data_IF_736937918432
#
_entry.id   IF_736937918432
#
_cell.length_a   1.000
_cell.length_b   1.000
_cell.length_c   1.000
_cell.angle_alpha   90.00
_cell.angle_beta   90.00
_cell.angle_gamma   90.00
#
_symmetry.space_group_name_H-M   'P 1'
#
loop_
_entity.id
_entity.type
_entity.pdbx_description
1 polymer ?
#
# COMPACT_ATOMS: atom_id res chain seq x y z
N UNK A 1 6.69 -3.75 -48.60
CA UNK A 1 5.66 -2.69 -47.92
C UNK A 1 5.53 -3.59 -46.65
N UNK A 2 6.57 -2.16 -45.58
CA UNK A 2 6.47 -2.67 -43.93
C UNK A 2 5.25 -1.73 -43.26
N UNK A 3 4.26 -2.75 -42.67
CA UNK A 3 3.41 -2.47 -41.93
C UNK A 3 4.10 -1.45 -40.69
N UNK A 4 3.62 -0.91 -39.88
CA UNK A 4 3.87 -0.06 -38.76
C UNK A 4 2.36 -0.10 -38.50
N UNK A 5 2.09 -0.58 -36.55
CA UNK A 5 1.14 -0.43 -36.08
C UNK A 5 1.54 -0.03 -34.64
N UNK A 6 1.65 1.19 -34.12
CA UNK A 6 1.62 2.10 -33.26
C UNK A 6 0.72 2.65 -32.07
N UNK A 7 0.59 2.45 -30.63
CA UNK A 7 0.07 3.24 -30.18
C UNK A 7 0.67 3.63 -28.69
N UNK A 8 0.00 4.63 -28.39
CA UNK A 8 0.54 5.33 -26.69
C UNK A 8 0.10 4.98 -25.96
N UNK A 9 0.32 4.30 -24.34
CA UNK A 9 -0.63 3.88 -23.68
C UNK A 9 0.24 4.59 -22.25
N UNK A 10 -0.60 5.04 -21.08
CA UNK A 10 -0.69 5.18 -20.03
C UNK A 10 -0.30 4.42 -18.95
N UNK A 11 0.87 4.63 -17.93
CA UNK A 11 0.53 3.10 -17.03
C UNK A 11 0.95 3.77 -16.10
N UNK A 12 0.28 3.41 -15.14
CA UNK A 12 0.58 4.18 -13.45
C UNK A 12 0.41 2.91 -12.60
N UNK A 13 1.25 3.09 -11.76
CA UNK A 13 1.43 1.72 -10.34
C UNK A 13 0.31 2.16 -9.54
N UNK A 14 0.17 1.28 -8.68
CA UNK A 14 -1.14 1.60 -7.54
C UNK A 14 -0.34 2.51 -6.28
N UNK A 15 -1.63 3.03 -5.77
CA UNK A 15 -0.79 4.09 -4.62
C UNK A 15 -0.31 3.60 -3.90
N UNK A 16 -0.34 2.67 -3.27
CA UNK A 16 0.03 2.04 -2.23
C UNK A 16 -0.80 1.96 -0.84
N UNK A 17 -0.72 1.23 0.42
CA UNK A 17 -2.25 0.95 1.43
C UNK A 17 -1.62 1.55 2.12
N UNK A 18 -2.20 2.79 2.72
CA UNK A 18 -1.88 3.50 4.63
C UNK A 18 -1.42 2.78 5.09
N UNK A 19 -0.47 3.46 5.97
CA UNK A 19 -0.03 2.59 7.05
C UNK A 19 -1.19 3.00 8.17
N UNK A 20 -1.05 2.14 9.17
CA UNK A 20 -2.17 2.47 10.87
C UNK A 20 -1.15 2.68 11.79
N UNK A 21 -1.69 3.98 11.92
CA UNK A 21 -1.29 4.26 13.80
C UNK A 21 -2.04 3.41 14.82
N UNK A 22 -1.65 1.94 15.26
CA UNK A 22 -2.70 1.21 15.92
C UNK A 22 -1.51 0.70 17.55
N UNK A 23 -1.84 0.63 18.60
CA UNK A 23 -1.27 0.06 19.75
C UNK A 23 -2.11 -1.49 20.13
N UNK A 24 -0.93 -2.29 20.55
CA UNK A 24 -1.77 -3.56 21.19
C UNK A 24 -2.07 -3.28 22.44
N UNK A 25 -3.13 -3.91 22.34
CA UNK A 25 -4.70 -3.31 23.71
C UNK A 25 -4.33 -5.24 24.21
N UNK A 26 -3.76 -5.26 25.69
CA UNK A 26 -4.26 -6.98 25.93
C UNK A 26 -4.87 -6.45 27.36
N UNK A 27 -5.48 -7.11 28.09
CA UNK A 27 -6.83 -7.21 29.09
C UNK A 27 -6.24 -6.52 30.56
N UNK A 28 -4.54 -7.45 30.65
CA UNK A 28 -3.53 -6.88 31.41
C UNK A 28 -2.45 -6.52 31.88
N UNK A 29 -2.27 -5.70 30.09
CA UNK A 29 -0.98 -4.70 29.50
C UNK A 29 -1.44 -3.15 29.68
N UNK A 30 -1.16 -2.37 30.56
CA UNK A 30 -1.65 -1.10 30.52
C UNK A 30 -1.19 -0.03 29.79
N UNK A 31 -0.01 -0.76 29.12
CA UNK A 31 0.36 0.06 27.99
C UNK A 31 1.20 -0.94 26.91
N UNK A 32 0.25 -1.30 26.02
CA UNK A 32 0.74 -2.19 24.78
C UNK A 32 1.86 -1.57 23.62
N UNK A 33 2.58 -1.87 23.25
CA UNK A 33 3.25 -1.30 22.49
C UNK A 33 2.65 -1.07 20.94
N UNK A 34 3.56 -0.04 20.24
CA UNK A 34 2.93 0.14 18.60
C UNK A 34 2.86 -0.84 18.10
N UNK A 35 1.89 -1.09 16.96
CA UNK A 35 1.36 -2.61 16.52
C UNK A 35 0.84 -2.59 14.99
N UNK A 36 0.67 -0.71 14.64
CA UNK A 36 0.07 -0.64 13.23
C UNK A 36 1.13 -1.36 12.16
N UNK A 37 0.80 -1.47 10.89
CA UNK A 37 1.38 -1.71 10.06
C UNK A 37 1.74 -0.88 8.80
#
# INVERSE_FOLDING_TARGET
MKFLDQVKIYVEGGSGGNGSASFRREKFIEFGGPDGG
#
